data_IF_412074480439
#
_entry.id   IF_412074480439
#
_cell.length_a   1.000
_cell.length_b   1.000
_cell.length_c   1.000
_cell.angle_alpha   90.00
_cell.angle_beta   90.00
_cell.angle_gamma   90.00
#
_symmetry.space_group_name_H-M   'P 1'
#
loop_
_entity.id
_entity.type
_entity.pdbx_description
1 polymer ?
#
# COMPACT_ATOMS: atom_id res chain seq x y z
N UNK A 1 15.91 11.55 -0.16
CA UNK A 1 14.34 11.18 -1.01
C UNK A 1 14.71 12.29 -2.25
N UNK A 2 14.04 11.68 -2.93
CA UNK A 2 14.02 12.92 -4.46
C UNK A 2 12.38 12.66 -4.74
N UNK A 3 12.42 14.02 -5.43
CA UNK A 3 10.51 14.86 -5.76
C UNK A 3 10.75 14.88 -7.02
N UNK A 4 9.36 14.39 -8.16
CA UNK A 4 8.94 15.33 -9.22
C UNK A 4 7.99 15.64 -9.36
N UNK A 5 7.45 16.38 -9.99
CA UNK A 5 6.23 16.71 -10.29
C UNK A 5 5.34 16.00 -11.44
N UNK A 6 4.56 15.69 -11.82
CA UNK A 6 3.71 14.25 -11.98
C UNK A 6 1.99 14.66 -11.73
N UNK A 7 1.31 14.30 -12.58
CA UNK A 7 -0.37 15.27 -12.68
C UNK A 7 -0.64 16.60 -12.28
N UNK A 8 0.40 17.33 -12.12
CA UNK A 8 0.57 19.07 -10.96
C UNK A 8 0.58 18.53 -9.54
N UNK A 9 1.29 17.05 -9.44
CA UNK A 9 1.38 17.05 -8.13
C UNK A 9 2.91 16.74 -7.76
N UNK A 10 3.79 17.12 -6.81
CA UNK A 10 4.80 17.00 -6.19
C UNK A 10 4.60 15.70 -5.55
N UNK A 11 5.53 14.14 -6.24
CA UNK A 11 5.47 13.14 -5.36
C UNK A 11 6.69 12.65 -5.26
N UNK A 12 7.06 12.83 -4.13
CA UNK A 12 8.15 12.02 -3.27
C UNK A 12 8.51 11.00 -3.18
N UNK A 13 9.82 10.49 -3.12
CA UNK A 13 10.19 8.90 -3.22
C UNK A 13 11.65 8.36 -2.89
N UNK A 14 11.55 7.24 -2.34
CA UNK A 14 12.85 6.91 -2.41
C UNK A 14 13.37 5.89 -3.50
N UNK A 15 14.72 5.20 -3.76
CA UNK A 15 14.97 4.28 -4.49
C UNK A 15 16.48 3.60 -4.05
N UNK A 16 16.00 2.63 -3.73
CA UNK A 16 16.96 2.02 -3.78
C UNK A 16 17.71 1.07 -5.04
N UNK A 17 18.90 1.55 -5.41
CA UNK A 17 18.74 1.16 -6.86
C UNK A 17 19.59 -0.65 -6.39
N UNK A 18 19.33 -1.24 -7.23
CA UNK A 18 19.28 -2.64 -7.92
C UNK A 18 19.85 -2.86 -8.49
N UNK A 19 20.28 -4.62 -9.49
CA UNK A 19 20.02 -4.98 -10.43
C UNK A 19 19.15 -6.05 -10.98
N UNK A 20 18.00 -6.23 -9.79
CA UNK A 20 17.02 -6.85 -10.62
C UNK A 20 16.13 -6.34 -11.31
N UNK A 21 15.94 -6.72 -12.25
CA UNK A 21 14.67 -6.29 -13.73
C UNK A 21 13.73 -7.31 -13.68
N UNK A 22 12.46 -6.65 -13.90
CA UNK A 22 11.81 -5.50 -13.45
C UNK A 22 12.33 -5.01 -12.00
N UNK A 23 11.67 -3.96 -11.63
CA UNK A 23 12.27 -3.34 -10.00
C UNK A 23 10.68 -3.05 -9.42
N UNK A 24 10.76 -3.52 -7.86
CA UNK A 24 9.63 -3.16 -7.08
C UNK A 24 9.07 -2.04 -7.09
N UNK A 25 7.93 -1.63 -7.12
CA UNK A 25 7.56 -0.25 -6.52
C UNK A 25 6.49 -0.55 -4.95
N UNK A 26 6.82 -0.62 -4.15
CA UNK A 26 6.34 -0.46 -2.58
C UNK A 26 5.82 0.78 -2.15
N UNK A 27 3.98 0.16 -2.43
CA UNK A 27 2.93 1.30 -2.04
C UNK A 27 2.99 1.35 -0.55
N UNK A 28 2.78 2.54 0.25
CA UNK A 28 2.36 2.33 1.59
C UNK A 28 0.81 2.49 1.97
N UNK A 29 0.41 1.85 2.93
CA UNK A 29 -0.73 1.87 3.88
C UNK A 29 -1.34 3.15 3.95
N UNK A 30 -2.26 3.22 4.75
CA UNK A 30 -2.85 4.28 5.33
C UNK A 30 -3.00 4.17 6.81
N UNK A 31 -2.73 5.48 7.87
CA UNK A 31 -1.78 6.84 7.19
C UNK A 31 -0.23 6.99 7.55
N UNK A 32 0.30 6.04 6.56
CA UNK A 32 1.76 5.96 6.67
C UNK A 32 2.39 6.60 5.65
N UNK A 33 3.58 6.55 5.36
CA UNK A 33 4.83 6.55 4.49
C UNK A 33 5.52 5.72 3.98
N UNK A 34 6.83 6.01 2.75
CA UNK A 34 7.66 5.22 2.36
C UNK A 34 8.46 4.62 3.70
N UNK A 35 8.43 5.03 4.51
CA UNK A 35 9.44 4.46 5.55
C UNK A 35 8.30 3.04 6.16
N UNK A 36 7.30 3.18 5.97
CA UNK A 36 6.94 1.78 6.74
C UNK A 36 7.24 0.55 6.31
N UNK A 37 8.56 0.99 4.82
CA UNK A 37 9.11 -0.56 4.05
C UNK A 37 9.90 -0.53 4.46
N UNK A 38 10.92 0.52 5.60
CA UNK A 38 12.42 0.43 6.03
C UNK A 38 12.55 -1.24 6.50
N UNK A 39 11.90 -1.45 7.70
CA UNK A 39 12.45 -3.05 8.17
C UNK A 39 12.56 -4.01 7.26
N UNK A 40 11.49 -4.05 6.04
CA UNK A 40 11.59 -4.48 4.44
C UNK A 40 12.81 -5.25 4.28
N UNK A 41 13.51 -3.38 3.59
CA UNK A 41 14.67 -2.86 2.51
C UNK A 41 15.66 -4.02 3.21
N UNK A 42 16.46 -3.92 4.14
CA UNK A 42 17.45 -5.13 4.05
C UNK A 42 17.58 -6.17 3.61
N UNK A 43 16.43 -6.84 3.39
CA UNK A 43 16.04 -8.21 2.92
C UNK A 43 15.66 -8.30 1.72
N UNK A 44 15.45 -7.39 1.21
CA UNK A 44 15.50 -6.79 -0.45
C UNK A 44 17.03 -6.42 -1.16
N UNK A 45 18.07 -7.23 -0.50
CA UNK A 45 19.35 -6.58 -1.60
C UNK A 45 19.38 -7.03 -2.21
N UNK A 46 20.20 -6.03 -3.38
CA UNK A 46 19.82 -6.71 -4.72
C UNK A 46 19.12 -6.13 -5.85
N UNK A 47 17.32 -6.02 -4.73
CA UNK A 47 16.79 -5.66 -5.72
C UNK A 47 16.71 -3.95 -5.95
N UNK A 48 15.99 -3.47 -7.55
CA UNK A 48 15.89 -1.85 -7.38
C UNK A 48 14.53 -2.05 -7.42
N UNK A 49 14.26 -0.76 -6.23
CA UNK A 49 13.24 -0.79 -5.35
C UNK A 49 12.66 0.62 -5.13
N UNK A 50 11.41 1.21 -5.45
CA UNK A 50 11.09 2.30 -6.08
C UNK A 50 9.91 2.91 -4.53
N UNK A 51 9.66 3.70 -3.64
CA UNK A 51 9.07 3.63 -2.57
C UNK A 51 8.28 5.36 -2.88
N UNK A 52 7.31 5.35 -3.51
CA UNK A 52 6.74 6.78 -3.78
C UNK A 52 5.91 6.71 -2.01
N UNK A 53 5.73 7.86 -1.75
CA UNK A 53 5.13 8.91 -1.09
C UNK A 53 3.74 9.18 -1.54
N UNK A 54 2.34 8.18 -1.66
CA UNK A 54 0.97 8.77 -2.22
C UNK A 54 0.73 10.25 -2.06
N UNK A 55 0.35 11.42 -2.74
CA UNK A 55 -0.17 12.25 -2.99
C UNK A 55 -0.77 12.33 -1.21
N UNK A 56 -0.55 13.57 -0.69
CA UNK A 56 -1.00 13.68 0.93
C UNK A 56 -0.29 12.67 1.94
N UNK A 57 0.56 12.60 1.37
CA UNK A 57 0.92 11.50 2.48
C UNK A 57 2.92 11.59 2.36
N UNK A 58 3.54 11.38 3.64
CA UNK A 58 5.34 11.90 3.61
C UNK A 58 5.28 12.77 3.10
N UNK A 59 6.64 12.86 2.28
CA UNK A 59 6.90 14.44 1.99
C UNK A 59 6.13 14.68 0.51
N UNK A 60 5.39 14.00 -0.19
CA UNK A 60 4.23 14.39 -1.53
C UNK A 60 4.09 15.73 -0.80
N UNK A 61 3.36 16.17 -2.32
CA UNK A 61 2.10 17.55 -2.07
C UNK A 61 0.78 17.13 -1.47
N UNK A 62 0.09 17.93 -0.43
CA UNK A 62 -0.93 17.91 -0.36
C UNK A 62 -1.81 18.35 -1.09
N UNK A 63 -2.82 17.97 -1.95
CA UNK A 63 -3.64 18.12 -3.14
C UNK A 63 -4.98 18.79 -1.96
N UNK A 64 -5.66 20.01 -2.94
CA UNK A 64 -6.69 20.45 -2.54
C UNK A 64 -7.90 19.72 -3.12
N UNK A 65 -8.94 19.78 -2.36
CA UNK A 65 -10.07 19.07 -3.00
C UNK A 65 -9.90 17.66 -3.14
N UNK A 66 -10.83 17.09 -2.93
CA UNK A 66 -11.01 15.53 -3.63
C UNK A 66 -10.59 14.76 -3.92
N UNK A 67 -10.18 13.47 -4.21
CA UNK A 67 -9.11 12.77 -4.84
C UNK A 67 -9.47 11.13 -4.83
N UNK A 68 -9.25 10.31 -5.77
CA UNK A 68 -9.86 8.95 -5.84
C UNK A 68 -8.71 7.67 -5.27
N UNK A 69 -8.37 6.82 -5.47
CA UNK A 69 -7.78 5.95 -5.77
C UNK A 69 -7.32 5.73 -6.66
N UNK A 70 -8.25 6.06 -7.79
CA UNK A 70 -7.84 5.78 -9.05
C UNK A 70 -6.55 6.93 -9.35
N UNK A 71 -6.66 8.27 -8.88
CA UNK A 71 -5.92 9.32 -9.33
C UNK A 71 -4.48 9.22 -8.29
N UNK A 72 -4.52 8.50 -7.32
CA UNK A 72 -3.11 7.86 -7.11
C UNK A 72 -2.53 6.65 -7.55
N UNK A 73 -3.38 6.06 -8.20
CA UNK A 73 -2.71 5.11 -9.43
C UNK A 73 -1.97 5.83 -10.64
N UNK A 74 -2.90 6.88 -10.96
CA UNK A 74 -2.23 7.73 -12.01
C UNK A 74 -0.74 8.54 -11.63
N UNK A 75 -0.70 8.82 -10.42
CA UNK A 75 0.42 9.45 -9.72
C UNK A 75 1.78 8.55 -9.78
N UNK A 76 1.34 7.25 -9.68
CA UNK A 76 2.53 6.30 -9.37
C UNK A 76 2.62 5.83 -10.98
N UNK A 77 1.56 5.23 -11.89
CA UNK A 77 1.88 5.41 -13.49
C UNK A 77 2.74 6.53 -13.71
N UNK A 78 2.95 7.56 -13.57
CA UNK A 78 3.23 9.11 -14.38
C UNK A 78 4.56 9.01 -13.72
N UNK A 79 4.86 8.83 -12.40
CA UNK A 79 6.11 8.69 -11.50
C UNK A 79 6.91 7.69 -12.37
N UNK A 80 6.84 6.21 -12.65
CA UNK A 80 6.97 5.13 -13.35
C UNK A 80 7.36 6.03 -14.90
N UNK A 81 6.37 6.54 -15.71
CA UNK A 81 7.13 7.06 -16.55
C UNK A 81 7.62 8.06 -17.05
N UNK A 82 7.94 9.39 -15.91
CA UNK A 82 9.11 10.22 -15.50
C UNK A 82 10.21 9.02 -15.25
N UNK A 83 10.77 8.16 -14.96
CA UNK A 83 11.54 7.45 -14.56
C UNK A 83 12.09 6.43 -15.70
N UNK A 84 10.62 6.49 -16.78
CA UNK A 84 11.54 5.67 -17.83
C UNK A 84 11.23 4.33 -17.41
N UNK A 85 10.59 3.94 -16.21
CA UNK A 85 10.58 2.70 -15.85
C UNK A 85 9.34 1.91 -16.85
N UNK A 86 9.44 0.97 -17.72
CA UNK A 86 8.20 0.32 -18.75
C UNK A 86 7.78 -0.62 -18.03
N UNK A 87 7.99 -1.39 -17.18
CA UNK A 87 7.14 -2.66 -16.05
C UNK A 87 7.76 -2.61 -15.29
N UNK A 88 6.98 -2.61 -14.01
CA UNK A 88 6.89 -2.90 -12.66
C UNK A 88 7.00 -4.15 -12.02
N UNK A 89 7.37 -4.61 -10.75
CA UNK A 89 6.24 -5.65 -10.01
C UNK A 89 5.59 -4.18 -8.72
N UNK A 90 4.72 -4.68 -8.83
CA UNK A 90 3.42 -3.31 -7.84
C UNK A 90 3.41 -4.31 -6.56
N UNK A 91 3.58 -3.62 -5.81
CA UNK A 91 3.31 -4.11 -4.22
C UNK A 91 2.47 -3.56 -3.25
N UNK A 92 1.78 -3.82 -3.04
CA UNK A 92 0.67 -2.56 -1.96
C UNK A 92 0.56 -3.14 -0.75
N UNK A 93 0.49 -2.51 0.30
CA UNK A 93 0.05 -2.96 1.52
C UNK A 93 -1.24 -1.93 1.94
N UNK A 94 -2.01 -2.31 2.55
CA UNK A 94 -3.53 -2.32 3.27
C UNK A 94 -4.28 -1.30 1.55
N UNK A 95 -4.24 0.27 2.00
CA UNK A 95 -4.61 1.28 1.09
C UNK A 95 -3.84 0.92 -0.40
N UNK A 96 -2.18 0.82 -0.15
CA UNK A 96 -1.47 0.81 -0.97
C UNK A 96 -2.21 -0.73 -2.20
N UNK A 97 -2.45 -1.66 -1.56
CA UNK A 97 -2.99 -2.55 -2.41
C UNK A 97 -4.62 -1.89 -3.36
N UNK A 98 -5.09 -0.78 -2.64
CA UNK A 98 -6.58 -0.74 -3.86
C UNK A 98 -5.71 -0.13 -4.60
N UNK A 99 -4.51 0.64 -4.86
CA UNK A 99 -3.63 1.93 -5.55
C UNK A 99 -3.08 0.37 -6.51
N UNK A 100 -2.50 -0.52 -5.65
CA UNK A 100 -1.87 -1.74 -7.01
C UNK A 100 -3.17 -2.62 -7.73
N UNK A 101 -3.92 -2.82 -7.06
CA UNK A 101 -5.01 -3.26 -8.33
C UNK A 101 -5.92 -2.35 -9.24
N UNK A 102 -6.03 -0.70 -8.64
CA UNK A 102 -6.10 0.15 -9.70
C UNK A 102 -4.77 0.04 -11.13
N UNK A 103 -4.19 0.61 -10.40
CA UNK A 103 -2.78 0.62 -11.49
C UNK A 103 -2.61 -1.28 -12.49
N UNK A 104 -3.22 -1.96 -11.79
CA UNK A 104 -3.51 -3.15 -12.79
C UNK A 104 -4.42 -3.59 -13.50
N UNK A 105 -5.69 -2.76 -13.08
CA UNK A 105 -6.93 -2.03 -13.90
C UNK A 105 -6.35 -1.59 -15.33
N UNK A 106 -5.87 -0.16 -14.99
CA UNK A 106 -5.70 0.52 -16.20
C UNK A 106 -4.71 0.24 -17.43
N UNK A 107 -3.53 -0.10 -16.53
CA UNK A 107 -2.44 -0.49 -17.53
C UNK A 107 -1.57 -2.17 -17.14
N UNK A 108 -2.38 -2.86 -17.35
CA UNK A 108 -2.09 -4.29 -17.08
C UNK A 108 -0.38 -4.61 -17.62
N UNK A 109 -0.36 -4.36 -18.57
CA UNK A 109 0.70 -4.39 -19.56
C UNK A 109 1.98 -3.82 -18.97
N UNK A 110 1.60 -2.75 -18.04
CA UNK A 110 2.94 -2.66 -17.47
C UNK A 110 3.64 -3.11 -15.64
N UNK A 111 2.54 -4.07 -15.48
CA UNK A 111 3.02 -4.87 -14.20
C UNK A 111 3.61 -6.21 -14.63
N UNK A 112 4.82 -6.47 -14.41
CA UNK A 112 5.18 -7.85 -14.22
C UNK A 112 4.74 -8.98 -13.33
N UNK A 113 4.30 -8.48 -12.22
CA UNK A 113 3.97 -9.44 -10.76
C UNK A 113 3.44 -8.48 -9.90
N UNK A 114 1.94 -8.84 -9.12
CA UNK A 114 1.42 -7.90 -8.01
C UNK A 114 1.59 -8.69 -6.67
N UNK A 115 2.11 -8.07 -5.60
CA UNK A 115 2.11 -8.44 -4.46
C UNK A 115 1.07 -7.45 -3.68
N UNK A 116 0.08 -8.19 -2.87
CA UNK A 116 -1.25 -7.71 -2.19
C UNK A 116 -0.79 -8.44 -0.67
N UNK A 117 -0.38 -6.97 0.20
CA UNK A 117 0.12 -7.32 1.58
C UNK A 117 -1.07 -6.46 2.20
N UNK A 118 -1.63 -7.40 3.06
CA UNK A 118 -2.45 -6.79 3.75
C UNK A 118 -3.79 -6.08 3.84
N UNK A 119 -4.56 -6.55 2.50
CA UNK A 119 -5.27 -5.78 1.59
C UNK A 119 -6.38 -6.95 1.12
N UNK A 120 -7.06 -6.09 0.73
CA UNK A 120 -8.41 -6.27 0.10
C UNK A 120 -9.25 -5.90 -1.39
N UNK A 121 -10.01 -6.96 -2.32
CA UNK A 121 -10.40 -6.18 -3.45
C UNK A 121 -11.78 -5.66 -3.53
N UNK A 122 -12.57 -6.05 -2.09
CA UNK A 122 -13.76 -5.87 -1.64
C UNK A 122 -13.75 -4.05 -1.92
N UNK A 123 -14.94 -3.49 -2.20
CA UNK A 123 -15.27 -1.94 -1.27
C UNK A 123 -15.70 -2.44 -0.18
N UNK A 124 -15.80 -0.57 0.63
CA UNK A 124 -16.26 -0.42 1.66
C UNK A 124 -17.57 -1.06 1.82
N UNK A 125 -18.24 -1.24 2.72
CA UNK A 125 -19.61 -1.96 3.41
C UNK A 125 -20.37 -0.17 3.38
N UNK A 126 -21.26 0.38 3.56
CA UNK A 126 -21.96 1.55 3.96
C UNK A 126 -21.22 1.78 5.18
N UNK A 127 -21.27 0.92 6.42
CA UNK A 127 -21.16 1.81 7.82
C UNK A 127 -19.65 1.79 7.89
N UNK A 128 -18.77 0.99 6.40
CA UNK A 128 -17.31 0.92 6.94
C UNK A 128 -16.99 2.93 6.24
N UNK A 129 -18.01 2.67 4.94
CA UNK A 129 -17.43 4.14 4.05
C UNK A 129 -18.33 5.72 5.54
N UNK A 130 -19.23 4.90 6.21
CA UNK A 130 -19.78 6.10 7.05
C UNK A 130 -18.96 6.46 7.96
N UNK A 131 -18.33 5.26 8.70
CA UNK A 131 -17.07 5.47 9.26
C UNK A 131 -15.90 6.25 9.00
N UNK A 132 -15.43 6.12 7.49
CA UNK A 132 -14.59 6.71 7.48
C UNK A 132 -14.92 8.19 6.93
N UNK A 133 -15.69 8.72 6.74
CA UNK A 133 -15.94 10.56 6.69
C UNK A 133 -16.04 10.28 7.96
N UNK A 134 -17.15 9.87 9.09
CA UNK A 134 -17.24 10.03 10.43
C UNK A 134 -15.39 10.36 10.83
N UNK A 135 -14.30 9.64 10.42
CA UNK A 135 -12.47 9.61 11.11
C UNK A 135 -12.58 11.23 10.42
N UNK A 136 -12.81 11.56 8.42
CA UNK A 136 -12.20 12.50 8.32
C UNK A 136 -12.79 13.78 8.95
N UNK A 137 -14.05 13.54 9.15
CA UNK A 137 -14.36 15.09 9.95
C UNK A 137 -13.70 15.23 11.41
N UNK A 138 -13.05 14.25 11.98
CA UNK A 138 -12.48 14.09 13.18
C UNK A 138 -11.03 14.42 13.00
N UNK A 139 -10.25 14.33 11.63
CA UNK A 139 -9.12 14.67 11.84
C UNK A 139 -8.83 16.05 11.32
N UNK A 140 -10.43 16.47 10.66
CA UNK A 140 -10.30 18.04 10.43
C UNK A 140 -10.24 19.11 12.07
N UNK A 141 -10.94 18.48 12.59
CA UNK A 141 -11.22 19.46 14.08
C UNK A 141 -10.32 19.14 14.98
N UNK A 142 -9.52 17.63 14.72
CA UNK A 142 -8.44 17.39 15.82
C UNK A 142 -7.08 17.01 15.53
N UNK A 143 -6.80 17.41 14.19
CA UNK A 143 -5.59 16.90 13.54
C UNK A 143 -5.36 15.07 13.46
N UNK A 144 -4.34 14.74 13.23
CA UNK A 144 -3.57 13.29 13.23
C UNK A 144 -3.80 12.71 14.33
N UNK A 145 -3.62 12.96 15.70
CA UNK A 145 -3.53 12.61 16.61
C UNK A 145 -4.28 11.64 17.17
N UNK A 146 -5.80 12.04 16.34
CA UNK A 146 -6.99 11.22 16.53
C UNK A 146 -6.65 9.69 15.90
N UNK A 147 -6.30 10.05 14.78
CA UNK A 147 -6.02 8.57 13.67
C UNK A 147 -5.02 8.09 14.80
N UNK A 148 -3.81 8.48 15.25
CA UNK A 148 -2.75 7.73 15.67
C UNK A 148 -2.83 7.29 16.70
N UNK A 149 -3.55 7.93 17.61
CA UNK A 149 -4.12 6.99 19.28
C UNK A 149 -5.09 5.75 18.62
N UNK A 150 -5.94 6.02 17.40
CA UNK A 150 -7.18 4.84 17.92
C UNK A 150 -6.21 3.72 16.29
N UNK A 151 -4.96 3.79 15.46
CA UNK A 151 -4.73 3.38 15.00
C UNK A 151 -3.27 2.18 15.31
N UNK A 152 -2.21 3.18 15.63
CA UNK A 152 -1.48 2.44 16.05
C UNK A 152 -0.85 1.33 16.60
N UNK A 153 -1.70 0.91 17.92
CA UNK A 153 -2.14 -0.26 18.31
C UNK A 153 -2.66 -1.32 17.55
N UNK A 154 -3.37 -1.26 16.30
CA UNK A 154 -3.87 -1.96 15.60
C UNK A 154 -2.99 -2.40 14.10
N UNK A 155 -1.74 -1.75 14.43
CA UNK A 155 -1.04 -2.11 12.64
C UNK A 155 0.01 -2.74 13.10
N UNK A 156 0.61 -3.38 14.25
CA UNK A 156 1.60 -4.37 14.59
C UNK A 156 1.04 -4.93 15.62
N UNK A 157 1.01 -6.63 15.52
CA UNK A 157 0.93 -7.27 17.10
C UNK A 157 2.13 -7.25 17.91
N UNK A 158 3.02 -6.61 17.52
CA UNK A 158 4.20 -6.13 18.45
C UNK A 158 4.17 -4.91 19.17
N UNK A 159 3.78 -4.87 20.88
CA UNK A 159 3.40 -3.42 21.19
C UNK A 159 4.97 -2.96 21.59
N UNK A 160 6.06 -2.77 20.95
CA UNK A 160 7.11 -2.33 20.85
C UNK A 160 7.06 -1.30 19.75
N UNK A 161 6.90 -1.66 18.52
CA UNK A 161 5.90 -0.86 17.35
C UNK A 161 4.88 0.58 17.39
N UNK A 162 4.35 0.70 18.69
CA UNK A 162 3.13 1.13 18.62
C UNK A 162 4.02 2.34 19.02
N UNK A 163 5.03 3.42 19.65
CA UNK A 163 5.35 3.98 19.86
C UNK A 163 6.46 4.92 18.25
N UNK A 164 6.70 4.17 17.90
CA UNK A 164 7.43 4.42 16.10
C UNK A 164 6.08 4.92 15.62
N UNK A 165 5.14 3.94 15.14
CA UNK A 165 3.81 4.01 14.32
C UNK A 165 2.70 5.45 14.85
N UNK A 166 2.86 5.17 16.17
CA UNK A 166 2.50 6.66 16.54
C UNK A 166 2.63 7.86 16.15
N UNK A 167 4.12 7.52 16.00
CA UNK A 167 5.09 9.08 15.56
C UNK A 167 5.22 9.41 14.15
N UNK A 168 5.11 7.99 13.29
CA UNK A 168 4.89 7.83 12.17
C UNK A 168 3.80 8.79 11.56
N UNK A 169 2.37 7.99 12.18
CA UNK A 169 1.07 8.75 11.83
C UNK A 169 1.18 10.15 12.19
N UNK A 170 1.39 10.35 13.16
CA UNK A 170 1.50 12.11 14.10
C UNK A 170 1.89 13.03 13.26
N UNK A 171 3.06 12.59 12.13
CA UNK A 171 3.26 13.61 11.01
C UNK A 171 2.98 13.30 10.01
N UNK A 172 1.89 12.82 9.79
CA UNK A 172 1.39 12.87 8.78
C UNK A 172 0.10 13.92 8.33
N UNK A 173 -0.11 14.65 7.36
CA UNK A 173 -0.95 15.73 6.61
C UNK A 173 -2.20 15.28 7.23
N UNK A 174 -3.04 15.91 7.80
CA UNK A 174 -4.35 15.85 8.44
C UNK A 174 -4.88 16.33 7.00
N UNK A 175 -4.54 17.52 6.13
CA UNK A 175 -5.53 17.44 4.91
C UNK A 175 -5.16 15.90 4.08
N UNK A 176 -4.16 15.91 3.76
CA UNK A 176 -3.74 14.19 3.19
C UNK A 176 -4.17 12.80 4.11
N UNK A 177 -4.59 12.67 4.81
CA UNK A 177 -5.52 12.24 5.70
C UNK A 177 -6.83 11.93 5.51
N UNK A 178 -7.75 13.05 5.44
CA UNK A 178 -8.85 13.23 4.80
C UNK A 178 -9.33 13.14 3.55
N UNK A 179 -8.11 13.53 2.70
CA UNK A 179 -8.41 13.03 1.13
C UNK A 179 -8.22 11.54 1.13
N UNK A 180 -7.30 10.66 1.58
CA UNK A 180 -6.97 9.41 2.03
C UNK A 180 -8.02 8.56 2.21
N UNK A 181 -8.91 8.54 3.32
CA UNK A 181 -10.22 8.40 3.35
C UNK A 181 -11.34 8.87 3.26
N UNK A 182 -11.79 9.69 2.23
CA UNK A 182 -12.74 9.84 1.27
C UNK A 182 -12.46 8.92 0.11
N UNK A 183 -11.31 8.99 -0.39
CA UNK A 183 -10.68 8.14 -1.25
C UNK A 183 -10.74 6.32 -1.54
N UNK A 184 -10.49 6.10 -0.02
CA UNK A 184 -10.82 5.01 0.48
C UNK A 184 -12.21 4.41 0.47
N UNK A 185 -13.02 5.76 0.97
CA UNK A 185 -14.86 4.78 0.68
C UNK A 185 -14.99 4.94 -0.34
N UNK A 186 -14.94 5.74 -1.70
CA UNK A 186 -15.51 5.89 -2.77
C UNK A 186 -14.69 4.45 -3.48
N UNK A 187 -13.51 3.69 -3.47
CA UNK A 187 -13.05 2.95 -3.83
C UNK A 187 -13.96 1.74 -4.80
N UNK A 188 -13.58 1.71 -6.09
CA UNK A 188 -14.47 0.63 -7.08
C UNK A 188 -14.63 -0.41 -6.13
N UNK A 189 -15.25 -2.00 -6.16
CA UNK A 189 -15.10 -3.08 -6.19
C UNK A 189 -14.05 -3.63 -6.80
N UNK A 190 -13.14 -4.55 -6.82
CA UNK A 190 -12.36 -4.71 -7.79
C UNK A 190 -12.04 -6.48 -8.00
N UNK A 191 -13.20 -6.95 -7.37
CA UNK A 191 -13.52 -8.91 -7.80
C UNK A 191 -13.16 -9.17 -8.65
N UNK A 192 -13.62 -8.97 -9.67
CA UNK A 192 -13.79 -9.16 -10.79
C UNK A 192 -12.92 -9.30 -11.76
N UNK A 193 -11.82 -8.05 -11.28
CA UNK A 193 -10.50 -8.16 -11.82
C UNK A 193 -9.49 -8.43 -11.78
N UNK A 194 -9.77 -9.51 -10.27
CA UNK A 194 -8.82 -10.80 -10.21
C UNK A 194 -8.47 -11.64 -11.02
N UNK A 195 -9.80 -12.58 -11.78
CA UNK A 195 -9.79 -13.25 -12.63
C UNK A 195 -9.02 -13.08 -13.77
N UNK A 196 -8.39 -11.90 -14.14
CA UNK A 196 -8.12 -11.24 -15.12
C UNK A 196 -6.48 -11.44 -15.55
N UNK A 197 -5.95 -11.46 -14.52
CA UNK A 197 -4.67 -11.50 -14.17
C UNK A 197 -3.75 -12.38 -14.72
N UNK A 198 -2.85 -12.25 -15.20
CA UNK A 198 -2.00 -12.83 -16.57
C UNK A 198 -0.53 -12.99 -15.53
N UNK A 199 -0.13 -11.81 -14.92
CA UNK A 199 0.90 -12.23 -14.25
C UNK A 199 1.15 -12.70 -12.96
N UNK A 200 2.56 -13.18 -12.04
CA UNK A 200 2.28 -13.84 -10.90
C UNK A 200 1.47 -12.57 -9.79
N UNK A 201 1.16 -13.60 -9.06
CA UNK A 201 0.17 -12.51 -7.15
C UNK A 201 1.08 -12.99 -6.69
N UNK A 202 1.44 -12.84 -5.89
CA UNK A 202 1.50 -13.13 -4.38
C UNK A 202 0.90 -12.11 -2.73
N UNK A 203 -0.23 -12.89 -2.28
CA UNK A 203 -0.57 -12.37 -1.31
C UNK A 203 -0.33 -12.75 -0.08
N UNK A 204 -0.04 -11.60 1.03
CA UNK A 204 0.96 -11.52 2.10
C UNK A 204 0.00 -11.30 3.22
N UNK A 205 -0.48 -12.30 4.41
CA UNK A 205 -1.33 -11.41 5.35
C UNK A 205 -0.90 -12.10 6.70
N UNK A 206 -1.06 -11.52 7.95
CA UNK A 206 -0.57 -11.52 9.16
C UNK A 206 -2.25 -12.38 9.78
N UNK A 207 -2.10 -13.41 10.68
CA UNK A 207 -3.28 -13.77 10.95
C UNK A 207 -3.63 -13.33 12.26
N UNK A 208 -2.85 -12.63 12.83
CA UNK A 208 -3.70 -11.40 13.90
C UNK A 208 -3.59 -10.05 13.33
N UNK A 209 -3.87 -10.27 11.99
CA UNK A 209 -4.14 -8.27 11.41
C UNK A 209 -5.61 -8.18 11.78
N UNK A 210 -5.90 -7.16 12.75
CA UNK A 210 -7.30 -6.83 13.40
C UNK A 210 -7.93 -5.61 12.60
N UNK A 211 -7.57 -5.30 11.69
CA UNK A 211 -7.54 -4.61 10.47
C UNK A 211 -8.70 -4.85 9.51
N UNK A 212 -8.30 -5.98 8.89
CA UNK A 212 -8.58 -6.86 7.68
C UNK A 212 -8.16 -8.28 8.09
N UNK A 213 -9.52 -8.53 8.10
CA UNK A 213 -9.35 -10.17 7.85
C UNK A 213 -9.01 -11.14 7.23
N UNK A 214 -8.25 -12.28 7.23
CA UNK A 214 -7.34 -12.87 6.35
C UNK A 214 -7.96 -13.62 5.52
N UNK A 215 -9.75 -13.52 6.06
CA UNK A 215 -10.23 -14.38 4.63
C UNK A 215 -10.08 -13.17 3.55
N UNK A 216 -10.40 -12.44 3.85
CA UNK A 216 -10.22 -11.36 2.26
C UNK A 216 -9.18 -11.68 1.24
N UNK A 217 -7.70 -11.98 2.39
CA UNK A 217 -6.68 -12.85 1.44
C UNK A 217 -7.34 -13.80 0.89
N UNK A 218 -7.72 -14.91 1.48
CA UNK A 218 -8.15 -16.40 0.97
C UNK A 218 -9.20 -16.46 -0.12
N UNK A 219 -9.97 -15.01 0.18
CA UNK A 219 -11.00 -15.07 -1.16
C UNK A 219 -10.67 -14.37 -2.56
N UNK A 220 -9.21 -13.12 -2.25
CA UNK A 220 -8.96 -13.18 -3.40
C UNK A 220 -7.74 -14.59 -4.20
N UNK A 221 -7.44 -15.16 -3.35
CA UNK A 221 -6.70 -16.24 -4.01
C UNK A 221 -7.33 -17.22 -4.50
N UNK A 222 -8.74 -17.79 -3.67
CA UNK A 222 -9.60 -18.35 -4.37
C UNK A 222 -10.27 -17.74 -6.13
N UNK A 223 -9.75 -16.41 -6.06
CA UNK A 223 -10.52 -15.78 -7.26
C UNK A 223 -9.04 -16.01 -8.54
N UNK A 224 -7.71 -16.08 -7.63
CA UNK A 224 -6.70 -15.68 -8.84
C UNK A 224 -6.05 -17.19 -8.63
N UNK A 225 -6.39 -18.34 -9.17
CA UNK A 225 -5.85 -19.58 -8.62
C UNK A 225 -4.05 -19.70 -8.87
N UNK A 226 -3.55 -18.77 -9.63
CA UNK A 226 -1.90 -18.76 -9.51
C UNK A 226 -1.35 -17.98 -8.56
N UNK A 227 -1.97 -17.77 -8.02
CA UNK A 227 -1.38 -16.43 -6.58
C UNK A 227 -0.93 -17.60 -5.85
N UNK A 228 0.51 -17.02 -4.95
CA UNK A 228 0.71 -17.69 -3.96
C UNK A 228 -0.21 -17.03 -2.81
N UNK A 229 0.17 -17.40 -1.90
CA UNK A 229 -1.05 -16.87 -0.30
C UNK A 229 0.40 -17.49 0.89
N UNK A 230 0.88 -16.46 1.37
CA UNK A 230 1.65 -16.53 2.64
C UNK A 230 0.92 -15.92 3.90
N UNK A 231 0.23 -17.04 4.91
CA UNK A 231 -0.49 -16.52 6.22
C UNK A 231 0.60 -16.51 7.17
N UNK A 232 1.10 -15.86 8.12
CA UNK A 232 2.02 -15.20 8.79
C UNK A 232 1.23 -15.59 10.43
N UNK A 233 1.66 -16.64 11.59
CA UNK A 233 1.27 -16.73 13.10
C UNK A 233 1.97 -15.16 13.08
N UNK A 234 0.87 -15.27 14.39
CA UNK A 234 1.09 -13.92 15.49
C UNK A 234 1.83 -12.34 14.54
N UNK A 235 1.63 -12.41 13.44
CA UNK A 235 1.75 -11.37 12.38
C UNK A 235 0.49 -10.24 12.67
N UNK A 236 0.71 -8.84 12.75
CA UNK A 236 -0.52 -7.96 12.50
C UNK A 236 -0.70 -7.23 11.29
N UNK A 237 -1.30 -6.38 11.13
CA UNK A 237 -1.78 -5.48 9.84
C UNK A 237 -0.53 -5.15 8.84
N UNK A 238 1.04 -5.09 9.49
CA UNK A 238 2.04 -4.86 8.62
C UNK A 238 3.44 -5.86 8.83
N UNK A 239 2.86 -6.86 7.68
CA UNK A 239 4.07 -7.84 7.66
C UNK A 239 5.18 -7.60 7.56
N UNK A 240 5.33 -6.41 6.51
CA UNK A 240 6.40 -5.94 6.56
C UNK A 240 7.55 -5.45 8.00
N UNK A 241 6.69 -5.10 8.50
CA UNK A 241 7.68 -4.75 9.91
C UNK A 241 7.27 -5.95 11.17
N UNK A 242 6.43 -6.91 11.01
CA UNK A 242 6.31 -7.59 11.74
C UNK A 242 7.36 -9.21 11.47
N UNK A 243 7.14 -9.21 10.42
CA UNK A 243 7.70 -10.38 9.97
C UNK A 243 8.65 -9.89 8.55
N UNK A 244 9.68 -9.06 8.95
CA UNK A 244 10.39 -8.81 7.10
C UNK A 244 10.99 -9.70 6.50
N UNK A 245 11.59 -10.68 7.06
CA UNK A 245 12.09 -11.84 6.58
C UNK A 245 11.20 -12.42 5.47
N UNK A 246 10.02 -13.24 6.50
CA UNK A 246 8.90 -13.67 5.52
C UNK A 246 8.30 -13.02 4.57
N UNK A 247 7.77 -12.33 5.06
CA UNK A 247 7.23 -10.90 3.51
C UNK A 247 8.45 -11.04 2.53
N UNK A 248 9.70 -10.59 2.81
CA UNK A 248 10.75 -9.99 1.62
C UNK A 248 10.59 -11.73 0.91
N UNK A 249 10.99 -13.02 1.70
CA UNK A 249 10.92 -14.15 1.39
C UNK A 249 9.80 -14.46 0.10
N UNK A 250 8.65 -14.10 0.73
CA UNK A 250 7.41 -14.43 0.09
C UNK A 250 7.47 -13.27 -1.61
N UNK A 251 7.92 -12.24 -1.53
CA UNK A 251 7.73 -11.05 -2.21
C UNK A 251 8.58 -11.29 -3.32
N UNK A 252 10.21 -11.85 -2.91
CA UNK A 252 11.01 -12.53 -3.76
C UNK A 252 10.63 -13.52 -4.64
N UNK A 253 10.38 -14.81 -4.43
CA UNK A 253 9.81 -16.06 -4.77
C UNK A 253 8.80 -15.88 -5.60
N UNK A 254 8.42 -14.55 -5.52
CA UNK A 254 7.01 -15.27 -6.66
C UNK A 254 7.43 -13.75 -7.24
N UNK A 255 7.75 -12.72 -7.08
CA UNK A 255 7.82 -11.72 -8.06
C UNK A 255 9.40 -11.43 -8.57
N UNK A 256 10.36 -12.02 -8.17
CA UNK A 256 11.94 -11.32 -8.59
C UNK A 256 12.34 -12.70 -9.16
N UNK A 257 11.81 -13.69 -8.95
CA UNK A 257 12.39 -15.19 -9.38
C UNK A 257 12.13 -15.17 -11.17
N UNK A 258 13.38 -15.23 -11.53
CA UNK A 258 13.00 -15.73 -13.34
C UNK A 258 13.94 -16.58 -13.35
#
# INVERSE_FOLDING_TARGET
>A
MHELTVNGVQIAFERQQGTSTPPLVLIHGFPLDHSSWDALLPHLEGADVLLPDLRGCGESAVVDGAYTIADMAEDVIALLDALKIEKAAIVGHSMGGYVALEIARKVPGRVSGLGLVSTQALPDTPERKAGRYATAEKVGDQGSDVVAASMAPKLSADPQHVSALRELIQRQPAAGMMGALAAMAERPDSTDLLSTFKFPVVIVHGLADGLIPVERSREMKALIPQASLTEIPDVGHMPMLDAPTETAKALKDGLLSS
#
